data_IF_448710253048
#
_entry.id   IF_448710253048
#
_cell.length_a   1.000
_cell.length_b   1.000
_cell.length_c   1.000
_cell.angle_alpha   90.00
_cell.angle_beta   90.00
_cell.angle_gamma   90.00
#
_symmetry.space_group_name_H-M   'P 1'
#
loop_
_entity.id
_entity.type
_entity.pdbx_description
1 polymer ?
#
# COMPACT_ATOMS: atom_id res chain seq x y z
N UNK A 1 -30.78 17.29 16.28
CA UNK A 1 -30.38 17.10 15.85
C UNK A 1 -29.81 16.51 15.73
N UNK A 2 -29.81 16.26 15.49
CA UNK A 2 -29.50 15.35 15.60
C UNK A 2 -28.22 14.61 14.69
N UNK A 3 -27.22 15.69 14.44
CA UNK A 3 -26.17 15.37 13.15
C UNK A 3 -25.51 13.88 13.02
N UNK A 4 -25.67 13.47 14.55
CA UNK A 4 -25.26 12.17 14.50
C UNK A 4 -25.85 11.02 14.20
N UNK A 5 -27.14 11.05 14.54
CA UNK A 5 -28.31 10.29 13.57
C UNK A 5 -27.65 10.42 12.02
N UNK A 6 -27.79 11.61 11.70
CA UNK A 6 -27.40 11.75 9.91
C UNK A 6 -26.26 10.65 9.74
N UNK A 7 -25.36 11.16 10.54
CA UNK A 7 -23.85 10.64 10.03
C UNK A 7 -23.87 9.16 10.24
N UNK A 8 -24.57 8.76 11.21
CA UNK A 8 -24.90 7.04 11.12
C UNK A 8 -25.37 6.23 9.89
N UNK A 9 -26.25 7.12 9.69
CA UNK A 9 -26.81 6.68 8.59
C UNK A 9 -26.03 6.72 7.14
N UNK A 10 -25.41 7.96 7.01
CA UNK A 10 -24.16 7.66 6.03
C UNK A 10 -23.16 6.79 5.86
N UNK A 11 -23.25 5.91 5.24
CA UNK A 11 -21.99 4.46 5.38
C UNK A 11 -20.71 5.46 4.55
N UNK A 12 -19.73 5.50 5.95
CA UNK A 12 -18.57 5.89 5.55
C UNK A 12 -17.38 4.70 5.76
N UNK A 13 -16.46 4.62 5.30
CA UNK A 13 -15.41 3.89 5.68
C UNK A 13 -14.56 4.45 6.73
N UNK A 14 -14.51 3.06 7.30
CA UNK A 14 -13.61 3.19 8.74
C UNK A 14 -12.51 4.21 8.38
N UNK A 15 -11.69 4.40 9.60
CA UNK A 15 -10.58 4.90 9.44
C UNK A 15 -9.38 4.43 8.72
N UNK A 16 -8.55 4.56 7.95
CA UNK A 16 -7.38 3.50 7.76
C UNK A 16 -6.43 2.84 9.14
N UNK A 17 -6.38 1.98 8.99
CA UNK A 17 -5.48 0.87 10.20
C UNK A 17 -3.69 2.04 10.37
N UNK A 18 -3.17 2.21 11.48
CA UNK A 18 -1.63 2.00 11.46
C UNK A 18 -0.75 1.03 10.50
N UNK A 19 -1.97 -0.41 10.51
CA UNK A 19 -0.86 -1.05 10.33
C UNK A 19 -2.34 -2.48 9.87
N UNK A 20 -1.82 -3.13 8.84
CA UNK A 20 -3.03 -3.68 7.91
C UNK A 20 -2.58 -5.22 7.48
N UNK A 21 -3.65 -5.98 7.21
CA UNK A 21 -3.40 -7.07 6.77
C UNK A 21 -3.30 -6.97 5.23
N UNK A 22 -2.61 -7.80 4.46
CA UNK A 22 -2.95 -8.63 2.98
C UNK A 22 -4.62 -8.29 2.67
N UNK A 23 -5.57 -9.25 3.56
CA UNK A 23 -6.63 -9.00 2.64
C UNK A 23 -7.30 -7.70 2.82
N UNK A 24 -7.20 -6.51 3.65
CA UNK A 24 -7.63 -5.07 3.91
C UNK A 24 -7.61 -4.45 2.50
N UNK A 25 -6.12 -4.38 2.11
CA UNK A 25 -5.95 -4.09 0.96
C UNK A 25 -6.80 -4.31 -0.40
N UNK A 26 -7.12 -6.25 -0.14
CA UNK A 26 -7.31 -6.89 -1.42
C UNK A 26 -8.66 -6.56 -1.52
N UNK A 27 -9.38 -6.37 -0.55
CA UNK A 27 -10.86 -6.36 0.14
C UNK A 27 -11.31 -4.46 -0.52
N UNK A 28 -10.46 -3.57 -0.28
CA UNK A 28 -10.48 -2.31 -0.59
C UNK A 28 -10.26 -2.21 -2.46
N UNK A 29 -9.79 -2.76 -2.79
CA UNK A 29 -9.22 -2.95 -4.10
C UNK A 29 -10.33 -3.40 -4.99
N UNK A 30 -10.89 -4.62 -4.29
CA UNK A 30 -12.44 -5.41 -5.22
C UNK A 30 -13.44 -4.51 -5.14
N UNK A 31 -13.60 -3.70 -3.86
CA UNK A 31 -14.81 -3.15 -3.68
C UNK A 31 -14.86 -2.08 -4.64
N UNK A 32 -13.34 -1.57 -5.09
CA UNK A 32 -13.41 -0.28 -6.07
C UNK A 32 -13.39 0.54 -5.09
N UNK A 33 -12.21 0.61 -4.60
CA UNK A 33 -11.99 2.33 -3.34
C UNK A 33 -10.86 2.60 -3.85
N UNK A 34 -10.87 3.97 -4.94
CA UNK A 34 -9.89 3.81 -5.49
C UNK A 34 -8.99 5.29 -4.49
N UNK A 35 -9.18 5.91 -3.69
CA UNK A 35 -9.27 6.78 -3.05
C UNK A 35 -7.84 6.35 -2.47
N UNK A 36 -6.94 5.62 -2.68
CA UNK A 36 -5.44 4.70 -2.23
C UNK A 36 -4.30 4.65 -3.24
N UNK A 37 -3.26 4.81 -2.50
CA UNK A 37 -1.69 4.24 -3.39
C UNK A 37 -1.23 3.74 -1.95
N UNK A 38 -0.44 2.87 -2.98
CA UNK A 38 0.69 1.54 -2.28
C UNK A 38 1.97 2.07 -2.86
N UNK A 39 2.69 1.94 -1.47
CA UNK A 39 3.72 2.60 -2.27
C UNK A 39 5.18 0.90 -1.87
N UNK A 40 5.65 0.70 -2.39
CA UNK A 40 6.89 0.09 -2.67
C UNK A 40 7.93 0.88 -2.60
N UNK A 41 8.74 0.32 -0.89
CA UNK A 41 10.12 1.22 -0.35
C UNK A 41 10.98 0.12 -0.19
N UNK A 42 10.93 -0.84 -1.56
CA UNK A 42 12.64 -1.43 -2.20
C UNK A 42 13.27 -0.83 -3.23
N UNK A 43 14.24 -1.31 -3.64
CA UNK A 43 15.37 -0.81 -4.12
C UNK A 43 14.54 -0.93 -5.43
N UNK A 44 14.36 -0.18 -6.73
CA UNK A 44 13.36 -0.55 -7.87
C UNK A 44 13.49 -1.54 -8.90
N UNK A 45 15.20 -2.16 -8.89
CA UNK A 45 15.51 -3.18 -9.46
C UNK A 45 14.29 -4.37 -8.69
N UNK A 46 14.35 -4.32 -7.31
CA UNK A 46 14.09 -5.53 -6.82
C UNK A 46 12.39 -4.96 -7.26
N UNK A 47 11.55 -4.08 -7.16
CA UNK A 47 10.68 -3.81 -7.37
C UNK A 47 9.83 -4.22 -8.89
N UNK A 48 10.49 -4.00 -9.89
CA UNK A 48 10.70 -3.91 -10.78
C UNK A 48 10.43 -5.61 -10.87
N UNK A 49 11.00 -6.56 -10.57
CA UNK A 49 11.20 -7.79 -10.66
C UNK A 49 9.62 -8.96 -10.20
N UNK A 50 9.14 -7.67 -8.98
CA UNK A 50 7.62 -8.29 -9.04
C UNK A 50 7.44 -7.35 -8.12
N UNK A 51 5.96 -7.17 -8.13
CA UNK A 51 5.41 -6.21 -7.17
C UNK A 51 4.29 -6.00 -6.90
N UNK A 52 3.06 -5.49 -5.76
CA UNK A 52 1.66 -5.88 -5.74
C UNK A 52 1.44 -4.83 -6.96
N UNK A 53 0.32 -5.34 -8.01
CA UNK A 53 0.19 -4.44 -8.96
C UNK A 53 -0.46 -3.31 -8.87
N UNK A 54 -0.37 -1.74 -9.08
CA UNK A 54 -0.72 -0.59 -9.21
C UNK A 54 0.20 -0.25 -8.04
N UNK A 55 1.20 -1.04 -7.67
CA UNK A 55 2.06 -0.36 -6.34
C UNK A 55 3.16 0.66 -6.91
N UNK A 56 3.58 2.23 -6.29
CA UNK A 56 4.49 2.79 -7.07
C UNK A 56 6.02 2.58 -6.40
N UNK A 57 6.72 2.68 -7.05
CA UNK A 57 8.38 2.24 -6.29
C UNK A 57 8.69 3.78 -5.84
N UNK A 58 8.35 3.48 -4.47
CA UNK A 58 9.41 4.77 -4.07
C UNK A 58 10.60 4.55 -3.03
N UNK A 59 12.03 3.63 -3.09
CA UNK A 59 12.72 3.96 -2.66
C UNK A 59 13.07 4.10 -1.04
N UNK A 60 13.44 3.82 -0.53
CA UNK A 60 13.97 4.58 1.21
C UNK A 60 14.31 5.78 1.29
N UNK A 61 15.36 5.61 0.23
CA UNK A 61 16.20 6.97 0.55
C UNK A 61 15.42 7.99 -0.32
N UNK A 62 14.83 7.89 -1.47
CA UNK A 62 13.77 9.04 -1.85
C UNK A 62 12.36 9.14 -1.60
N UNK A 63 12.14 8.41 -0.52
CA UNK A 63 10.74 8.41 -0.43
C UNK A 63 10.16 9.46 0.53
N UNK A 64 10.56 10.15 0.99
CA UNK A 64 10.54 11.40 1.89
C UNK A 64 10.09 12.54 0.63
N UNK A 65 11.14 12.73 0.04
CA UNK A 65 10.93 13.72 -1.31
C UNK A 65 10.16 13.75 -2.04
N UNK A 66 10.13 12.09 -2.54
CA UNK A 66 9.16 11.95 -3.64
C UNK A 66 7.90 12.12 -3.51
N UNK A 67 7.27 11.18 -1.80
CA UNK A 67 6.30 11.72 -1.80
C UNK A 67 5.51 13.13 -1.76
N UNK A 68 6.57 13.65 -0.72
CA UNK A 68 6.07 14.85 -0.50
C UNK A 68 5.98 15.52 -1.76
N UNK A 69 6.42 15.52 -2.96
CA UNK A 69 6.05 16.18 -4.42
C UNK A 69 5.48 15.61 -5.12
N UNK A 70 4.50 14.29 -4.61
CA UNK A 70 3.47 13.86 -5.62
C UNK A 70 2.23 13.05 -4.36
N UNK A 71 2.20 13.33 -3.67
CA UNK A 71 0.87 12.56 -2.69
C UNK A 71 0.39 13.94 -1.91
N UNK A 72 -0.98 13.62 -1.99
CA UNK A 72 -1.39 14.62 -0.80
C UNK A 72 -1.14 13.89 0.72
N UNK A 73 -1.11 15.05 1.55
CA UNK A 73 -0.98 14.65 3.05
C UNK A 73 -2.13 13.58 3.25
N UNK A 74 -3.44 14.05 3.04
CA UNK A 74 -4.70 13.15 3.69
C UNK A 74 -4.69 12.05 2.51
N UNK A 75 -3.87 11.52 1.60
CA UNK A 75 -3.96 10.17 1.15
C UNK A 75 -3.83 9.47 1.72
N UNK A 76 -4.63 7.93 1.60
CA UNK A 76 -4.37 6.63 2.37
C UNK A 76 -3.40 6.34 1.39
N UNK A 77 -2.84 5.81 2.35
CA UNK A 77 -0.89 5.27 1.81
C UNK A 77 -0.78 3.92 2.39
N UNK A 78 -0.98 2.91 1.55
CA UNK A 78 -0.41 1.55 1.99
C UNK A 78 0.76 1.28 1.65
N UNK A 79 1.94 1.20 2.59
CA UNK A 79 3.46 0.68 2.07
C UNK A 79 3.79 -0.65 2.71
N UNK A 80 4.88 -0.54 1.80
CA UNK A 80 5.84 -1.93 2.02
C UNK A 80 6.62 -2.42 1.78
N UNK A 81 7.51 -2.76 2.26
CA UNK A 81 9.29 -3.24 2.02
C UNK A 81 9.54 -3.86 2.12
N UNK A 82 11.08 -4.81 1.81
CA UNK A 82 11.56 -5.91 2.28
C UNK A 82 11.29 -6.97 3.36
N UNK A 83 11.04 -5.89 4.32
CA UNK A 83 10.78 -6.85 5.70
C UNK A 83 9.42 -5.93 6.39
N UNK A 84 9.10 -6.16 7.78
CA UNK A 84 8.30 -5.51 8.34
C UNK A 84 8.91 -4.47 8.94
N UNK A 85 10.59 -4.50 9.04
CA UNK A 85 11.21 -3.46 10.00
C UNK A 85 11.40 -2.06 9.07
N UNK A 86 11.71 -2.48 7.60
CA UNK A 86 11.77 -1.57 6.78
C UNK A 86 10.64 -0.88 6.82
N UNK A 87 9.31 -1.92 6.71
CA UNK A 87 8.12 -1.11 6.25
C UNK A 87 7.86 -0.25 7.26
N UNK A 88 7.88 -0.75 8.72
CA UNK A 88 7.77 0.46 9.66
C UNK A 88 8.59 1.57 9.70
N UNK A 89 9.88 1.65 9.31
CA UNK A 89 10.75 2.90 9.19
C UNK A 89 10.13 3.81 8.05
N UNK A 90 9.84 3.20 7.21
CA UNK A 90 8.71 3.82 5.66
C UNK A 90 8.50 4.57 6.18
N UNK A 91 6.99 4.06 6.74
CA UNK A 91 5.78 4.40 7.51
C UNK A 91 6.27 5.70 8.86
N UNK A 92 7.23 5.80 9.18
CA UNK A 92 7.54 6.38 10.32
C UNK A 92 8.30 7.89 9.72
N UNK A 93 8.87 7.72 8.31
CA UNK A 93 9.68 8.47 7.66
C UNK A 93 8.34 9.34 7.21
N UNK A 94 7.14 8.53 6.36
CA UNK A 94 6.02 9.12 5.55
C UNK A 94 4.92 10.06 7.07
N UNK A 95 4.97 9.57 8.36
CA UNK A 95 4.44 10.30 9.23
C UNK A 95 4.51 11.42 9.63
N UNK A 96 6.24 11.22 9.79
CA UNK A 96 7.19 12.61 10.05
C UNK A 96 7.01 13.20 9.39
N UNK A 97 6.79 13.20 7.93
CA UNK A 97 6.70 14.02 7.00
C UNK A 97 5.26 15.27 7.27
N UNK A 98 4.45 14.06 7.86
CA UNK A 98 3.48 15.02 7.86
C UNK A 98 2.38 14.19 7.02
N UNK A 99 2.13 12.82 6.68
CA UNK A 99 1.47 12.14 5.85
C UNK A 99 0.18 11.73 6.91
N UNK A 100 -1.01 11.91 7.08
CA UNK A 100 -2.10 11.18 7.89
C UNK A 100 -2.50 10.13 8.12
N UNK A 101 -2.53 9.68 6.91
CA UNK A 101 -3.00 8.12 6.91
C UNK A 101 -2.33 7.50 6.21
N UNK A 102 -1.50 6.37 6.90
CA UNK A 102 -0.17 5.66 6.35
C UNK A 102 -0.59 4.48 7.41
N UNK A 103 -0.62 2.90 6.28
CA UNK A 103 -0.54 1.68 7.29
C UNK A 103 0.44 1.14 6.48
N UNK A 104 0.80 0.46 7.72
CA UNK A 104 2.04 -0.31 7.38
C UNK A 104 1.09 -2.30 6.58
N UNK A 105 1.36 -2.51 5.54
CA UNK A 105 1.35 -3.58 4.98
C UNK A 105 2.14 -4.72 5.64
N UNK A 106 1.70 -5.51 6.74
CA UNK A 106 2.20 -6.79 7.47
C UNK A 106 2.75 -7.70 6.23
N UNK A 107 4.01 -8.26 6.47
CA UNK A 107 4.33 -9.31 5.57
C UNK A 107 4.60 -9.20 3.80
N UNK A 108 3.52 -7.79 3.91
CA UNK A 108 4.84 -7.25 2.20
C UNK A 108 3.94 -8.40 1.36
N UNK A 109 4.84 -8.37 -0.22
CA UNK A 109 4.72 -9.04 -1.12
C UNK A 109 3.94 -10.48 -0.36
N UNK A 110 4.85 -11.30 0.32
CA UNK A 110 5.18 -12.31 0.58
C UNK A 110 3.31 -12.67 0.87
N UNK A 111 2.92 -11.69 1.64
CA UNK A 111 1.30 -12.29 2.68
C UNK A 111 0.58 -11.61 1.52
N UNK A 112 0.86 -10.75 0.56
CA UNK A 112 -0.01 -10.12 -1.06
C UNK A 112 -0.09 -11.53 -1.79
N UNK A 113 0.74 -12.54 -2.46
CA UNK A 113 1.06 -13.58 -3.01
C UNK A 113 -0.14 -14.54 -2.15
N UNK A 114 0.19 -14.98 -0.49
CA UNK A 114 -0.03 -15.81 0.02
C UNK A 114 -2.06 -15.91 -0.41
N UNK A 115 -2.21 -14.65 -0.45
CA UNK A 115 -3.91 -14.76 -0.15
C UNK A 115 -4.21 -14.45 -1.74
N UNK A 116 -3.34 -14.51 -2.98
CA UNK A 116 -3.81 -14.60 -4.19
C UNK A 116 -4.14 -12.86 -4.96
N UNK A 117 -3.40 -12.21 -4.24
CA UNK A 117 -3.25 -10.69 -4.83
C UNK A 117 -2.69 -10.48 -6.11
N UNK A 118 -2.81 -9.98 -6.70
CA UNK A 118 -2.11 -9.79 -8.19
C UNK A 118 -1.02 -8.88 -8.37
N UNK A 119 0.27 -9.51 -8.62
CA UNK A 119 1.40 -8.90 -8.90
C UNK A 119 1.78 -8.49 -10.16
N UNK A 120 2.73 -7.95 -10.36
CA UNK A 120 2.99 -7.36 -11.82
C UNK A 120 4.91 -6.98 -11.79
N UNK A 121 5.63 -7.21 -12.76
CA UNK A 121 6.66 -7.50 -12.81
C UNK A 121 7.91 -8.10 -13.79
N UNK A 122 8.75 -8.00 -13.87
CA UNK A 122 9.89 -9.04 -14.95
C UNK A 122 9.47 -10.45 -14.47
N UNK A 123 9.93 -10.62 -13.33
CA UNK A 123 10.15 -11.89 -13.17
C UNK A 123 8.47 -12.85 -13.27
N UNK A 124 7.68 -11.96 -12.70
CA UNK A 124 6.19 -12.39 -12.73
C UNK A 124 6.18 -12.32 -14.35
N UNK A 125 5.92 -11.92 -15.15
CA UNK A 125 5.90 -11.89 -16.56
C UNK A 125 6.68 -12.61 -17.04
N UNK A 126 7.35 -13.78 -16.61
CA UNK A 126 8.51 -14.46 -17.38
C UNK A 126 7.93 -15.77 -17.09
N UNK A 127 7.26 -15.97 -15.29
CA UNK A 127 6.63 -17.40 -15.44
C UNK A 127 6.33 -17.78 -16.32
N UNK A 128 6.44 -18.88 -17.24
CA UNK A 128 5.63 -19.62 -18.47
C UNK A 128 4.20 -20.01 -17.52
N UNK A 129 3.06 -19.94 -18.21
CA UNK A 129 1.88 -20.24 -17.66
C UNK A 129 2.40 -21.40 -18.12
N UNK A 130 2.09 -22.89 -17.53
CA UNK A 130 1.54 -23.90 -17.59
C UNK A 130 2.90 -24.79 -18.35
N UNK A 131 3.77 -24.04 -18.96
CA UNK A 131 5.54 -24.40 -18.54
C UNK A 131 4.94 -25.71 -20.06
N UNK A 132 4.04 -25.82 -20.34
CA UNK A 132 3.62 -26.64 -21.09
C UNK A 132 3.43 -26.66 -22.14
#
# INVERSE_FOLDING_TARGET
>A
MDNKIVENIIPSQPPIESQSDAHVLKSRLEWGEPALTILDVRDRQVHNQGHITGAMPMPLNELVDRATATIAKSRDIYVYGSNDEETAQAAQLLRNAGFEHVSELRGGLAAWKAIGGATEGVVEAKVPPSAG
#
